data_IF_078911833065
#
_entry.id   IF_078911833065
#
_cell.length_a   1.000
_cell.length_b   1.000
_cell.length_c   1.000
_cell.angle_alpha   90.00
_cell.angle_beta   90.00
_cell.angle_gamma   90.00
#
_symmetry.space_group_name_H-M   'P 1'
#
loop_
_entity.id
_entity.type
_entity.pdbx_description
1 polymer ?
#
# COMPACT_ATOMS: atom_id res chain seq x y z
N UNK A 1 -1.29 -25.22 0.16
CA UNK A 1 -1.00 -23.70 0.35
C UNK A 1 0.12 -23.11 -0.64
N UNK A 2 -0.12 -22.36 -1.40
CA UNK A 2 1.44 -21.76 -2.23
C UNK A 2 2.33 -21.13 -1.70
N UNK A 3 3.30 -21.54 -1.32
CA UNK A 3 4.72 -21.35 -0.33
C UNK A 3 4.97 -19.60 -0.76
N UNK A 4 4.70 -19.04 -0.38
CA UNK A 4 5.01 -17.22 -0.75
C UNK A 4 5.87 -16.83 0.48
N UNK A 5 6.12 -16.25 0.40
CA UNK A 5 6.86 -15.61 1.28
C UNK A 5 7.42 -14.30 1.42
N UNK A 6 6.54 -13.00 2.50
CA UNK A 6 7.09 -12.11 2.67
C UNK A 6 8.84 -11.70 3.16
N UNK A 7 9.22 -10.75 1.97
CA UNK A 7 10.92 -10.28 2.64
C UNK A 7 10.73 -8.53 2.45
N UNK A 8 11.17 -8.31 3.38
CA UNK A 8 11.27 -6.70 3.53
C UNK A 8 12.30 -6.51 3.08
N UNK A 9 12.50 -4.83 2.26
CA UNK A 9 13.29 -4.64 1.32
C UNK A 9 14.68 -4.07 2.45
N UNK A 10 14.43 -3.64 3.43
CA UNK A 10 15.19 -3.01 4.79
C UNK A 10 16.41 -4.55 4.71
N UNK A 11 15.59 -5.86 5.11
CA UNK A 11 16.50 -7.04 4.79
C UNK A 11 17.82 -7.07 4.06
N UNK A 12 16.61 -7.06 2.97
CA UNK A 12 17.74 -7.31 1.45
C UNK A 12 18.81 -6.47 1.79
N UNK A 13 18.50 -5.19 2.08
CA UNK A 13 19.57 -4.37 1.95
C UNK A 13 20.54 -4.19 3.47
N UNK A 14 20.25 -4.59 4.28
CA UNK A 14 21.19 -4.80 5.38
C UNK A 14 22.15 -5.92 5.14
N UNK A 15 21.56 -6.89 4.81
CA UNK A 15 22.00 -8.17 3.94
C UNK A 15 23.21 -8.16 3.03
N UNK A 16 22.96 -7.51 2.31
CA UNK A 16 23.56 -7.69 0.88
C UNK A 16 24.46 -6.54 1.07
N UNK A 17 23.81 -5.28 1.66
CA UNK A 17 25.06 -4.34 1.30
C UNK A 17 25.46 -3.39 -0.19
N UNK A 18 24.69 -4.11 -1.09
CA UNK A 18 25.38 -4.04 -2.47
C UNK A 18 23.67 -3.41 -2.74
N UNK A 19 23.42 -2.30 -3.12
CA UNK A 19 22.33 -1.27 -3.80
C UNK A 19 22.67 -1.92 -5.07
N UNK A 20 23.44 -1.62 -5.75
CA UNK A 20 23.61 -2.12 -7.56
C UNK A 20 23.03 -3.59 -8.13
N UNK A 21 23.71 -4.32 -6.64
CA UNK A 21 23.39 -5.64 -6.85
C UNK A 21 21.73 -5.90 -6.93
N UNK A 22 21.28 -5.28 -5.52
CA UNK A 22 19.89 -5.53 -5.38
C UNK A 22 18.99 -4.76 -6.51
N UNK A 23 19.67 -3.88 -7.12
CA UNK A 23 18.51 -3.05 -8.15
C UNK A 23 18.68 -3.86 -9.30
N UNK A 24 19.86 -4.25 -9.59
CA UNK A 24 19.63 -4.85 -10.98
C UNK A 24 19.73 -6.43 -11.04
N UNK A 25 19.76 -6.87 -9.87
CA UNK A 25 19.76 -8.35 -9.36
C UNK A 25 17.79 -9.03 -9.37
N UNK A 26 18.21 -8.69 -8.03
CA UNK A 26 16.83 -8.29 -7.41
C UNK A 26 15.34 -7.64 -7.79
N UNK A 27 15.06 -5.63 -7.73
CA UNK A 27 13.93 -4.89 -8.59
C UNK A 27 14.12 -5.83 -9.50
N UNK A 28 15.17 -5.37 -10.41
CA UNK A 28 14.62 -5.47 -11.82
C UNK A 28 14.05 -6.63 -12.39
N UNK A 29 14.14 -7.72 -11.49
CA UNK A 29 12.82 -9.16 -12.38
C UNK A 29 11.48 -9.00 -11.45
N UNK A 30 11.01 -7.62 -11.36
CA UNK A 30 9.17 -7.25 -11.30
C UNK A 30 9.49 -6.72 -12.93
N UNK A 31 7.83 -6.83 -13.25
CA UNK A 31 7.79 -5.96 -14.51
C UNK A 31 6.23 -5.83 -14.24
N UNK A 32 5.37 -4.55 -14.44
CA UNK A 32 4.08 -4.40 -14.72
C UNK A 32 4.10 -4.97 -16.03
N UNK A 33 2.40 -4.93 -15.99
CA UNK A 33 2.08 -5.33 -17.65
C UNK A 33 2.47 -4.61 -18.72
N UNK A 34 2.22 -2.88 -18.42
CA UNK A 34 2.82 -2.06 -18.92
C UNK A 34 3.40 -0.91 -18.29
N UNK A 35 4.78 -0.77 -18.47
CA UNK A 35 5.64 0.17 -17.70
C UNK A 35 4.94 1.08 -17.01
N UNK A 36 4.79 1.47 -15.83
CA UNK A 36 4.01 2.38 -15.03
C UNK A 36 4.83 2.71 -13.81
N UNK A 37 4.45 3.75 -13.06
CA UNK A 37 4.68 4.31 -12.18
C UNK A 37 4.70 3.02 -10.87
N UNK A 38 4.49 2.05 -10.75
CA UNK A 38 4.25 0.91 -10.09
C UNK A 38 5.95 0.21 -10.27
N UNK A 39 6.18 0.05 -11.39
CA UNK A 39 7.91 -0.43 -11.56
C UNK A 39 8.95 0.29 -11.75
N UNK A 40 8.43 1.94 -11.74
CA UNK A 40 9.77 2.65 -11.93
C UNK A 40 9.83 3.33 -10.23
N UNK A 41 9.09 2.91 -9.29
CA UNK A 41 8.60 3.44 -7.83
C UNK A 41 10.22 2.24 -7.52
N UNK A 42 9.97 0.64 -7.67
CA UNK A 42 10.28 -0.33 -7.49
C UNK A 42 12.02 -0.57 -7.60
N UNK A 43 12.50 -0.08 -9.37
CA UNK A 43 13.22 -0.09 -9.61
C UNK A 43 14.08 1.23 -9.43
N UNK A 44 14.23 2.39 -8.99
CA UNK A 44 14.37 3.93 -8.75
C UNK A 44 14.08 4.01 -7.58
N UNK A 45 13.18 4.08 -6.64
CA UNK A 45 12.84 4.85 -5.56
C UNK A 45 12.91 4.06 -4.71
N UNK A 46 12.19 2.69 -4.30
CA UNK A 46 12.31 2.30 -3.24
C UNK A 46 13.69 1.94 -1.98
N UNK A 47 14.71 1.32 -2.55
CA UNK A 47 15.83 1.54 -1.88
C UNK A 47 16.07 3.04 -1.12
N UNK A 48 15.92 3.92 -2.22
CA UNK A 48 15.77 5.33 -1.61
C UNK A 48 14.89 5.56 0.03
N UNK A 49 13.45 5.40 -0.30
CA UNK A 49 12.32 5.48 0.56
C UNK A 49 12.69 4.56 1.59
N UNK A 50 13.21 3.16 1.39
CA UNK A 50 13.57 2.53 2.69
C UNK A 50 14.70 3.57 3.97
N UNK A 51 15.84 3.52 2.94
CA UNK A 51 16.98 3.95 3.69
C UNK A 51 16.38 5.76 4.48
N UNK A 52 15.52 6.32 3.63
CA UNK A 52 15.08 7.87 4.48
C UNK A 52 13.62 7.24 5.33
N UNK A 53 13.58 6.35 5.50
CA UNK A 53 12.38 5.95 6.29
C UNK A 53 10.79 6.41 5.85
N UNK A 54 10.95 6.61 4.28
CA UNK A 54 9.64 7.38 4.07
C UNK A 54 8.54 6.15 3.71
N UNK A 55 9.07 4.85 3.38
CA UNK A 55 7.98 3.36 3.11
C UNK A 55 8.66 2.63 3.09
N UNK A 56 8.20 1.32 3.95
CA UNK A 56 8.67 0.15 3.96
C UNK A 56 8.13 -0.61 2.60
N UNK A 57 8.89 -1.02 1.87
CA UNK A 57 8.68 -2.23 0.86
C UNK A 57 8.74 -3.56 1.25
N UNK A 58 7.75 -4.27 0.64
CA UNK A 58 7.83 -6.02 0.72
C UNK A 58 7.66 -6.89 -0.09
N UNK A 59 8.80 -7.56 -0.37
CA UNK A 59 8.80 -8.45 -1.59
C UNK A 59 8.18 -9.68 -1.56
N UNK A 60 6.85 -9.78 -2.57
CA UNK A 60 6.58 -11.28 -2.46
C UNK A 60 7.09 -12.49 -3.16
N UNK A 61 7.91 -13.37 -2.78
CA UNK A 61 8.72 -14.36 -3.41
C UNK A 61 8.24 -15.89 -2.76
N UNK A 62 8.34 -16.76 -4.23
CA UNK A 62 7.81 -17.67 -4.33
C UNK A 62 8.90 -18.72 -3.47
N UNK A 63 9.10 -19.05 -2.62
CA UNK A 63 10.09 -19.91 -1.59
C UNK A 63 10.05 -21.54 -2.55
N UNK A 64 10.08 -22.05 -3.72
CA UNK A 64 10.65 -23.07 -4.43
C UNK A 64 11.08 -22.32 -5.51
N UNK A 65 10.95 -21.37 -6.12
CA UNK A 65 11.65 -21.11 -7.76
C UNK A 65 12.48 -20.01 -7.28
N UNK A 66 12.02 -19.14 -6.19
CA UNK A 66 12.72 -18.22 -5.94
C UNK A 66 12.44 -16.57 -6.36
N UNK A 67 11.68 -16.83 -7.63
CA UNK A 67 10.44 -15.06 -8.18
C UNK A 67 10.05 -14.79 -7.31
N UNK A 68 10.26 -13.70 -7.55
CA UNK A 68 9.52 -11.97 -6.98
C UNK A 68 7.98 -12.42 -7.67
N UNK A 69 6.78 -12.48 -7.09
CA UNK A 69 5.87 -12.78 -7.59
C UNK A 69 4.87 -11.41 -7.52
N UNK A 70 5.35 -10.63 -6.94
CA UNK A 70 4.91 -8.99 -6.51
C UNK A 70 5.30 -8.09 -5.18
N UNK A 71 4.88 -7.28 -5.32
CA UNK A 71 5.64 -6.51 -4.12
C UNK A 71 4.55 -5.23 -3.35
N UNK A 72 4.07 -4.96 -2.07
CA UNK A 72 3.48 -4.03 -2.08
C UNK A 72 4.52 -2.93 -0.87
N UNK A 73 4.06 -1.53 -0.60
CA UNK A 73 4.71 -0.70 -0.07
C UNK A 73 3.76 0.04 1.26
N UNK A 74 4.19 0.05 2.17
CA UNK A 74 3.72 1.13 3.52
C UNK A 74 4.01 2.10 3.39
N UNK A 75 3.63 3.27 3.82
CA UNK A 75 4.33 4.12 4.68
C UNK A 75 3.19 4.83 5.99
N UNK A 76 3.72 5.03 6.50
CA UNK A 76 3.71 5.71 7.79
C UNK A 76 2.73 7.20 7.61
N UNK A 77 1.90 7.24 7.07
CA UNK A 77 1.34 8.39 6.84
C UNK A 77 0.04 8.47 7.04
N UNK A 78 -0.63 9.41 7.90
CA UNK A 78 -2.02 9.78 8.63
C UNK A 78 -2.48 10.53 7.09
N UNK A 79 -4.26 10.10 7.20
CA UNK A 79 -4.73 10.48 6.53
C UNK A 79 -5.35 12.07 7.19
N UNK A 80 -5.23 12.99 6.01
CA UNK A 80 -5.53 14.20 6.19
C UNK A 80 -6.97 14.57 5.31
N UNK A 81 -7.88 15.57 6.15
CA UNK A 81 -9.28 15.15 5.25
C UNK A 81 -9.51 17.08 5.74
N UNK A 82 -9.38 17.59 4.22
CA UNK A 82 -9.47 19.04 4.75
C UNK A 82 -10.88 19.71 4.87
N UNK A 83 -10.84 20.89 5.73
CA UNK A 83 -12.17 20.97 6.03
C UNK A 83 -13.72 20.88 5.42
N UNK A 84 -13.44 20.92 4.03
CA UNK A 84 -14.78 21.34 3.29
C UNK A 84 -14.96 19.69 3.35
N UNK A 85 -13.68 18.86 2.45
CA UNK A 85 -14.02 17.42 2.04
C UNK A 85 -14.63 16.72 3.61
N UNK A 86 -14.22 16.79 4.94
CA UNK A 86 -14.84 16.69 5.85
C UNK A 86 -16.34 16.38 6.06
N UNK A 87 -16.81 17.88 5.69
CA UNK A 87 -18.17 18.48 6.21
C UNK A 87 -19.15 17.75 5.14
N UNK A 88 -18.28 17.27 3.99
CA UNK A 88 -18.93 16.69 2.51
C UNK A 88 -19.19 15.02 3.08
N UNK A 89 -18.68 14.41 4.21
CA UNK A 89 -18.96 13.44 4.56
C UNK A 89 -20.35 13.12 5.47
N UNK A 90 -20.63 11.65 5.35
CA UNK A 90 -21.92 11.15 6.24
C UNK A 90 -21.83 11.61 7.93
N UNK A 91 -22.54 11.70 8.18
CA UNK A 91 -22.30 12.41 9.71
C UNK A 91 -21.99 10.85 10.40
N UNK A 92 -22.38 9.65 10.15
CA UNK A 92 -21.53 8.44 10.23
C UNK A 92 -20.31 8.64 10.16
N UNK A 93 -19.48 8.79 9.31
CA UNK A 93 -18.44 8.75 8.42
C UNK A 93 -17.32 10.51 9.83
N UNK A 94 -18.02 11.07 9.53
CA UNK A 94 -17.62 12.33 10.61
C UNK A 94 -17.31 11.66 11.66
N UNK A 95 -18.70 11.51 12.35
CA UNK A 95 -18.16 10.76 13.84
C UNK A 95 -17.12 9.65 13.90
N UNK A 96 -16.87 8.50 13.24
CA UNK A 96 -15.98 7.25 13.06
C UNK A 96 -14.30 8.65 12.84
N UNK A 97 -14.35 9.27 12.38
CA UNK A 97 -13.15 9.89 11.88
C UNK A 97 -12.80 10.91 12.96
N UNK A 98 -13.70 11.86 13.70
CA UNK A 98 -13.40 12.32 14.76
C UNK A 98 -12.86 11.31 15.91
N UNK A 99 -13.62 10.28 16.03
CA UNK A 99 -12.60 9.38 17.12
C UNK A 99 -11.72 8.78 16.88
N UNK A 100 -10.83 8.46 15.29
CA UNK A 100 -9.92 8.24 15.37
C UNK A 100 -9.01 8.94 15.02
N UNK A 101 -9.12 10.43 15.00
CA UNK A 101 -8.42 11.23 14.69
C UNK A 101 -8.51 12.67 15.65
N UNK A 102 -7.93 13.94 14.99
CA UNK A 102 -7.34 14.98 15.60
C UNK A 102 -8.32 16.17 14.50
N UNK A 103 -8.91 17.38 15.03
CA UNK A 103 -8.97 18.50 14.08
C UNK A 103 -7.46 19.38 14.40
N UNK A 104 -7.61 19.95 13.29
CA UNK A 104 -6.45 20.93 13.31
C UNK A 104 -6.84 22.20 13.50
N UNK A 105 -6.40 23.13 13.55
CA UNK A 105 -6.99 24.71 13.50
C UNK A 105 -7.47 25.31 12.59
N UNK A 106 -7.48 25.08 11.35
CA UNK A 106 -7.76 25.43 10.24
C UNK A 106 -8.82 24.35 9.45
N UNK A 107 -9.48 23.73 10.65
CA UNK A 107 -10.41 22.89 10.87
C UNK A 107 -10.66 21.40 9.87
N UNK A 108 -9.17 21.31 9.55
CA UNK A 108 -9.11 19.85 8.65
C UNK A 108 -9.38 18.78 9.92
N UNK A 109 -9.26 17.39 9.39
CA UNK A 109 -9.18 16.40 10.51
C UNK A 109 -7.72 15.75 10.14
N UNK A 110 -6.61 15.09 10.55
CA UNK A 110 -5.97 14.11 10.85
C UNK A 110 -6.63 12.62 11.48
N UNK A 111 -6.42 11.53 10.67
CA UNK A 111 -6.50 10.62 11.04
C UNK A 111 -5.82 9.37 11.04
N UNK A 112 -5.37 9.12 11.96
CA UNK A 112 -4.18 7.99 12.22
C UNK A 112 -4.71 7.05 11.41
N UNK A 113 -3.60 6.63 10.75
CA UNK A 113 -3.19 5.56 9.53
C UNK A 113 -2.32 4.95 8.76
N UNK A 114 -2.40 3.61 8.65
CA UNK A 114 -1.38 3.84 7.59
C UNK A 114 -1.85 4.07 5.91
N UNK A 115 -0.74 4.37 4.86
CA UNK A 115 -0.76 4.87 3.41
C UNK A 115 -0.12 3.21 2.75
N UNK A 116 -1.24 2.58 2.05
CA UNK A 116 -0.85 1.22 1.53
C UNK A 116 -0.23 2.08 -0.15
N UNK A 117 0.96 2.27 -0.34
CA UNK A 117 1.82 3.57 -1.14
C UNK A 117 1.70 3.25 -2.26
N UNK A 118 2.08 1.59 -2.69
CA UNK A 118 2.51 0.62 -3.97
C UNK A 118 2.07 -0.30 -3.51
N UNK A 119 1.26 -0.83 -4.89
CA UNK A 119 0.72 -2.47 -4.83
C UNK A 119 1.44 -3.08 -5.93
N UNK A 120 1.98 -3.82 -6.33
CA UNK A 120 2.51 -4.69 -8.00
C UNK A 120 2.69 -5.96 -7.98
N UNK A 121 1.77 -6.77 -8.74
CA UNK A 121 1.85 -8.13 -9.45
C UNK A 121 3.02 -7.80 -10.69
N UNK A 122 3.95 -8.79 -10.54
CA UNK A 122 5.01 -8.78 -11.32
C UNK A 122 3.90 -10.26 -12.63
N UNK A 123 4.61 -9.59 -13.80
CA UNK A 123 4.26 -9.87 -15.00
C UNK A 123 5.34 -10.81 -16.15
N UNK A 124 6.70 -10.91 -15.51
CA UNK A 124 7.97 -11.57 -16.15
C UNK A 124 7.98 -13.07 -15.19
N UNK A 125 6.65 -13.45 -14.75
CA UNK A 125 7.18 -15.04 -14.75
C UNK A 125 6.18 -15.66 -15.27
N UNK A 126 6.11 -17.33 -14.86
CA UNK A 126 5.08 -17.87 -15.58
C UNK A 126 4.23 -17.94 -14.77
N UNK A 127 2.72 -18.06 -15.79
CA UNK A 127 1.19 -17.94 -15.36
C UNK A 127 0.83 -18.52 -14.50
N UNK A 128 1.46 -20.09 -14.39
CA UNK A 128 1.23 -21.12 -13.06
C UNK A 128 2.00 -20.97 -11.94
N UNK A 129 2.87 -19.78 -11.66
CA UNK A 129 3.21 -18.90 -10.70
C UNK A 129 2.47 -17.82 -9.95
N UNK A 130 2.16 -16.66 -11.02
CA UNK A 130 0.84 -15.57 -10.77
C UNK A 130 0.57 -15.59 -9.44
N UNK A 131 0.78 -14.66 -8.67
CA UNK A 131 -0.35 -14.25 -7.96
C UNK A 131 -1.57 -13.22 -8.30
N UNK A 132 -2.40 -13.29 -7.64
CA UNK A 132 -3.83 -12.25 -7.98
C UNK A 132 -3.54 -11.34 -7.01
N UNK A 133 -4.03 -9.98 -7.42
CA UNK A 133 -3.80 -8.79 -6.43
C UNK A 133 -4.35 -9.28 -5.27
N UNK A 134 -5.68 -9.42 -5.29
CA UNK A 134 -6.47 -10.17 -3.85
C UNK A 134 -5.59 -10.74 -2.78
N UNK A 135 -4.72 -11.82 -3.20
CA UNK A 135 -3.91 -12.00 -2.80
C UNK A 135 -2.64 -11.53 -2.30
N UNK A 136 -2.14 -10.38 -2.96
CA UNK A 136 -1.21 -9.69 -2.82
C UNK A 136 -1.61 -8.20 -1.16
N UNK A 137 -3.00 -7.91 -1.62
CA UNK A 137 -3.67 -7.25 -0.81
C UNK A 137 -3.97 -8.42 0.91
N UNK A 138 -4.20 -9.65 0.45
CA UNK A 138 -4.08 -10.51 1.68
C UNK A 138 -3.07 -10.19 2.49
N UNK A 139 -1.92 -10.52 2.39
CA UNK A 139 -0.30 -10.80 2.46
C UNK A 139 -0.22 -9.48 3.14
N UNK A 140 -0.33 -8.24 2.54
CA UNK A 140 -0.39 -7.03 3.45
C UNK A 140 -1.11 -6.69 4.19
N UNK A 141 -2.16 -7.07 4.29
CA UNK A 141 -3.27 -6.84 5.72
C UNK A 141 -2.88 -7.29 6.73
N UNK A 142 -2.46 -8.81 6.40
CA UNK A 142 -2.02 -10.14 7.45
C UNK A 142 -0.66 -9.55 8.10
N UNK A 143 0.35 -8.65 7.49
CA UNK A 143 1.25 -8.38 8.02
C UNK A 143 1.04 -6.91 8.83
N UNK A 144 0.10 -5.67 8.75
CA UNK A 144 -0.41 -4.48 8.60
C UNK A 144 -1.37 -5.16 10.24
N UNK A 145 -2.09 -6.49 10.44
CA UNK A 145 -2.37 -7.09 11.31
C UNK A 145 -1.56 -7.16 12.24
N UNK A 146 -0.96 -7.55 12.17
CA UNK A 146 0.65 -8.10 13.41
C UNK A 146 1.00 -6.52 13.78
N UNK A 147 1.42 -5.33 12.82
CA UNK A 147 1.98 -3.97 13.01
C UNK A 147 0.87 -2.81 14.27
N UNK A 148 0.04 -3.42 13.77
CA UNK A 148 -1.70 -3.18 14.24
C UNK A 148 -1.64 -3.53 15.41
N UNK A 149 -1.19 -4.59 16.36
CA UNK A 149 -0.90 -5.74 17.63
C UNK A 149 0.51 -4.30 18.50
N UNK A 150 1.04 -3.77 17.87
CA UNK A 150 2.48 -2.83 18.36
C UNK A 150 2.07 -1.39 17.92
N UNK A 151 1.21 -0.69 17.07
CA UNK A 151 1.04 0.60 17.05
C UNK A 151 -0.23 0.49 16.89
N UNK A 152 -1.42 0.80 17.72
CA UNK A 152 -2.57 1.29 17.66
C UNK A 152 -3.27 1.60 16.29
N UNK A 153 -3.82 1.24 15.04
CA UNK A 153 -4.11 2.33 14.18
C UNK A 153 -5.26 1.51 13.69
N UNK A 154 -6.60 2.44 12.82
CA UNK A 154 -7.57 1.73 12.85
C UNK A 154 -7.84 1.95 11.27
N UNK A 155 -7.00 2.63 10.85
CA UNK A 155 -7.43 2.57 9.18
C UNK A 155 -6.50 2.39 8.07
N UNK A 156 -6.55 1.65 6.92
CA UNK A 156 -5.31 2.02 5.55
C UNK A 156 -6.11 2.27 4.88
N UNK A 157 -4.97 3.47 4.04
CA UNK A 157 -5.67 4.17 3.33
C UNK A 157 -4.56 4.00 1.88
N UNK A 158 -5.57 3.91 0.72
CA UNK A 158 -4.57 3.90 -0.64
C UNK A 158 -5.28 5.13 -1.36
N UNK A 159 -4.42 5.46 -2.60
CA UNK A 159 -4.78 6.03 -3.24
C UNK A 159 -4.97 5.73 -4.88
N UNK A 160 -5.41 5.78 -6.00
CA UNK A 160 -5.63 4.81 -7.06
C UNK A 160 -6.65 6.02 -7.90
N UNK A 161 -6.12 5.83 -9.66
CA UNK A 161 -7.01 6.31 -10.78
C UNK A 161 -8.26 6.32 -10.54
N UNK A 162 -9.06 7.21 -11.40
CA UNK A 162 -10.34 7.17 -11.25
C UNK A 162 -10.83 6.64 -12.49
N UNK A 163 -10.46 5.30 -12.18
CA UNK A 163 -10.93 3.66 -13.20
C UNK A 163 -11.93 2.68 -12.40
N UNK A 164 -12.79 2.75 -12.96
CA UNK A 164 -13.59 2.01 -12.14
C UNK A 164 -13.66 0.29 -11.68
N UNK A 165 -12.77 -0.40 -12.56
CA UNK A 165 -12.15 -1.49 -12.72
C UNK A 165 -11.26 -1.59 -11.20
N UNK A 166 -10.22 -0.34 -10.89
CA UNK A 166 -9.53 -0.68 -9.92
C UNK A 166 -10.13 -0.44 -8.70
N UNK A 167 -11.51 0.97 -8.68
CA UNK A 167 -12.48 1.32 -7.57
C UNK A 167 -13.09 -0.07 -7.18
N UNK A 168 -13.74 -0.76 -8.41
CA UNK A 168 -14.23 -1.91 -7.46
C UNK A 168 -13.45 -3.26 -7.35
N UNK A 169 -12.33 -3.11 -8.02
CA UNK A 169 -11.17 -4.19 -7.20
C UNK A 169 -11.07 -3.75 -5.56
N UNK A 170 -10.36 -2.47 -5.37
CA UNK A 170 -10.44 -2.24 -4.06
C UNK A 170 -11.90 -2.54 -3.44
N UNK A 171 -12.75 -2.01 -3.72
CA UNK A 171 -13.95 -2.09 -3.14
C UNK A 171 -14.19 -3.26 -2.86
N UNK A 172 -14.40 -4.05 -3.58
CA UNK A 172 -14.47 -5.90 -3.54
C UNK A 172 -13.58 -6.78 -2.07
N UNK A 173 -12.56 -6.11 -2.29
CA UNK A 173 -11.74 -6.20 -0.98
C UNK A 173 -12.26 -5.66 0.25
N UNK A 174 -13.05 -4.47 0.32
CA UNK A 174 -13.15 -3.70 1.45
C UNK A 174 -13.12 -2.49 1.28
N UNK A 175 -12.17 -1.87 1.18
CA UNK A 175 -12.37 -0.61 0.81
C UNK A 175 -13.43 0.52 0.73
N UNK A 176 -13.50 1.28 1.14
CA UNK A 176 -14.69 2.35 1.03
C UNK A 176 -13.96 3.50 0.11
N UNK A 177 -14.59 3.75 -0.99
CA UNK A 177 -14.18 5.19 -1.64
C UNK A 177 -15.07 6.56 -0.48
N UNK A 178 -13.75 7.54 -0.41
CA UNK A 178 -14.21 8.85 0.26
C UNK A 178 -14.50 9.17 -0.76
N UNK A 179 -16.22 9.80 -0.81
CA UNK A 179 -16.81 10.39 -2.22
C UNK A 179 -16.51 11.93 -1.87
N UNK A 180 -15.90 12.68 -3.04
CA UNK A 180 -15.31 14.25 -3.35
C UNK A 180 -14.19 14.48 -2.40
N UNK A 181 -13.39 13.55 -2.43
CA UNK A 181 -12.07 13.64 -2.12
C UNK A 181 -11.34 13.06 -3.07
N UNK A 182 -10.48 14.04 -3.60
CA UNK A 182 -9.42 14.28 -4.79
C UNK A 182 -8.31 14.65 -3.97
N UNK A 183 -7.22 13.77 -4.16
CA UNK A 183 -5.79 14.36 -3.83
C UNK A 183 -5.04 15.29 -5.44
N UNK A 184 -4.39 15.87 -4.91
CA UNK A 184 -3.50 17.22 -5.51
C UNK A 184 -3.09 16.45 -7.08
N UNK A 185 -3.28 15.06 -7.04
CA UNK A 185 -3.05 14.23 -8.65
C UNK A 185 -4.15 13.71 -9.08
N UNK A 186 -5.82 14.74 -8.93
CA UNK A 186 -6.52 13.57 -9.24
C UNK A 186 -6.95 12.46 -8.75
N UNK A 187 -6.23 11.86 -8.13
CA UNK A 187 -6.20 10.23 -7.65
C UNK A 187 -7.45 10.19 -6.49
N UNK A 188 -8.33 9.06 -6.67
CA UNK A 188 -9.50 8.68 -5.62
C UNK A 188 -8.96 7.85 -4.37
N UNK A 189 -9.26 8.85 -3.18
CA UNK A 189 -9.10 7.93 -1.89
C UNK A 189 -10.07 7.08 -1.64
N UNK A 190 -9.42 5.91 -1.20
CA UNK A 190 -10.05 5.08 -0.68
C UNK A 190 -9.55 4.40 0.93
N UNK A 191 -10.68 3.79 1.50
CA UNK A 191 -10.10 3.36 3.30
C UNK A 191 -10.92 2.33 3.77
N UNK A 192 -9.49 1.60 4.05
CA UNK A 192 -10.13 0.36 4.99
C UNK A 192 -9.70 0.88 6.37
N UNK A 193 -11.07 -0.30 7.17
CA UNK A 193 -11.34 -0.56 8.91
C UNK A 193 -10.68 -1.61 8.90
N UNK A 194 -9.84 -1.62 9.59
CA UNK A 194 -8.89 -2.83 10.04
C UNK A 194 -9.64 -3.55 11.27
N UNK A 195 -10.75 -2.91 11.56
CA UNK A 195 -11.07 -3.49 12.91
C UNK A 195 -12.39 -4.56 12.60
N UNK A 196 -12.56 -4.38 11.39
CA UNK A 196 -14.16 -5.40 10.81
C UNK A 196 -13.21 -7.01 10.10
N UNK A 197 -12.29 -7.42 10.59
CA UNK A 197 -11.69 -8.72 10.05
C UNK A 197 -11.84 -9.54 11.40
#
# INVERSE_FOLDING_TARGET
MKNNRIISLQDIIVDIKDEEYIKEKILKQFKSRDRNSIEDFLHNKAINFEKSSLSATHLIRNDKSGEILGYFTFANKSLIIEKENFLSLSKTQQKRFSQSGRKLKDGSYVVNSFLLAQIGKNYNISDKNMITGNEIISLAHELLLIVKKIINTKYLWLECEDNSSLIKFYSNYGFNLIKKFSSENNLKTMILRLDNF
#
